data_IF_961897412476
#
_entry.id   IF_961897412476
#
_cell.length_a   1.000
_cell.length_b   1.000
_cell.length_c   1.000
_cell.angle_alpha   90.00
_cell.angle_beta   90.00
_cell.angle_gamma   90.00
#
_symmetry.space_group_name_H-M   'P 1'
#
loop_
_entity.id
_entity.type
_entity.pdbx_description
1 polymer ?
#
# COMPACT_ATOMS: atom_id res chain seq x y z
N UNK A 1 6.13 44.35 16.72
CA UNK A 1 5.12 43.87 15.38
C UNK A 1 5.62 42.65 14.81
N UNK A 2 6.71 42.01 14.84
CA UNK A 2 6.64 40.32 14.46
C UNK A 2 5.75 39.84 15.40
N UNK A 3 5.99 39.67 16.90
CA UNK A 3 5.00 38.74 17.32
C UNK A 3 3.25 38.44 17.07
N UNK A 4 3.20 40.00 16.34
CA UNK A 4 1.43 39.93 16.09
C UNK A 4 1.66 39.46 14.68
N UNK A 5 2.67 39.52 13.87
CA UNK A 5 2.52 38.96 12.50
C UNK A 5 2.80 37.05 12.63
N UNK A 6 3.40 37.43 13.52
CA UNK A 6 3.42 35.56 13.90
C UNK A 6 2.55 34.81 14.15
N UNK A 7 1.40 35.47 15.07
CA UNK A 7 -0.02 35.00 15.59
C UNK A 7 -0.82 34.92 14.73
N UNK A 8 -0.67 35.97 14.07
CA UNK A 8 -1.90 35.99 12.85
C UNK A 8 -1.50 35.41 11.68
N UNK A 9 -0.54 34.31 11.27
CA UNK A 9 -0.36 33.39 10.39
C UNK A 9 0.29 32.49 10.95
N UNK A 10 1.06 31.58 11.98
CA UNK A 10 0.99 30.39 12.69
C UNK A 10 -0.12 30.21 12.82
N UNK A 11 -1.03 30.75 14.20
CA UNK A 11 -2.21 29.94 14.58
C UNK A 11 -3.12 29.42 13.09
N UNK A 12 -3.46 30.67 12.27
CA UNK A 12 -4.57 29.94 10.79
C UNK A 12 -3.70 28.18 10.27
N UNK A 13 -2.58 28.14 10.23
CA UNK A 13 -1.89 27.30 9.59
C UNK A 13 -1.87 26.30 10.58
N UNK A 14 -1.51 26.12 12.15
CA UNK A 14 -1.60 25.24 13.43
C UNK A 14 -3.81 24.57 13.29
N UNK A 15 -3.92 25.62 13.16
CA UNK A 15 -5.57 25.02 13.02
C UNK A 15 -6.05 24.55 11.84
N UNK A 16 -5.76 24.62 10.90
CA UNK A 16 -5.76 24.16 9.39
C UNK A 16 -5.12 22.55 9.11
N UNK A 17 -4.03 22.80 9.75
CA UNK A 17 -3.15 21.71 9.68
C UNK A 17 -3.74 20.19 10.90
N UNK A 18 -3.96 20.92 11.62
CA UNK A 18 -4.82 19.93 13.08
C UNK A 18 -6.22 20.05 12.60
N UNK A 19 -7.11 20.41 11.58
CA UNK A 19 -8.32 20.08 10.97
C UNK A 19 -7.81 19.06 10.16
N UNK A 20 -7.20 19.19 9.19
CA UNK A 20 -6.47 18.36 8.18
C UNK A 20 -6.38 16.95 8.51
N UNK A 21 -5.63 16.83 9.83
CA UNK A 21 -5.23 15.71 10.77
C UNK A 21 -6.41 14.78 11.16
N UNK A 22 -7.30 15.53 11.76
CA UNK A 22 -8.48 15.51 12.39
C UNK A 22 -9.54 14.77 11.22
N UNK A 23 -9.27 15.43 10.20
CA UNK A 23 -10.11 14.68 8.95
C UNK A 23 -9.80 13.24 8.40
N UNK A 24 -8.48 13.41 8.26
CA UNK A 24 -7.43 12.26 8.40
C UNK A 24 -8.06 10.96 8.88
N UNK A 25 -8.22 11.39 9.88
CA UNK A 25 -8.15 10.38 11.43
C UNK A 25 -9.76 10.16 11.23
N UNK A 26 -11.04 10.96 11.21
CA UNK A 26 -12.20 10.61 11.44
C UNK A 26 -12.83 11.27 10.05
N UNK A 27 -12.56 9.80 8.80
CA UNK A 27 -13.61 10.47 7.95
C UNK A 27 -14.60 9.92 7.27
N UNK A 28 -15.17 9.47 8.29
CA UNK A 28 -16.55 8.80 8.69
C UNK A 28 -17.58 9.37 8.24
N UNK A 29 -17.94 10.57 8.56
CA UNK A 29 -18.95 11.31 8.35
C UNK A 29 -18.80 12.03 6.73
N UNK A 30 -17.90 11.43 6.18
CA UNK A 30 -17.90 12.12 4.26
C UNK A 30 -17.98 11.18 3.68
N UNK A 31 -18.33 9.79 4.41
CA UNK A 31 -18.80 8.55 3.63
C UNK A 31 -19.62 7.72 4.21
N UNK A 32 -20.86 7.50 3.11
CA UNK A 32 -22.23 7.42 3.79
C UNK A 32 -22.45 6.03 3.60
N UNK A 33 -21.44 5.10 2.82
CA UNK A 33 -21.86 4.01 2.34
C UNK A 33 -20.47 2.60 2.89
N UNK A 34 -20.96 1.94 4.01
CA UNK A 34 -19.78 1.34 4.46
C UNK A 34 -20.56 -0.18 4.39
N UNK A 35 -19.79 -0.88 4.61
CA UNK A 35 -19.74 -2.46 4.82
C UNK A 35 -18.21 -2.83 5.64
N UNK A 36 -18.55 -4.31 6.62
CA UNK A 36 -17.46 -3.87 7.60
C UNK A 36 -17.37 -6.08 7.18
N UNK A 37 -16.28 -6.54 6.89
CA UNK A 37 -16.32 -8.28 7.77
C UNK A 37 -15.06 -8.41 8.80
N UNK A 38 -15.12 -8.66 9.55
CA UNK A 38 -13.94 -9.31 10.63
C UNK A 38 -13.60 -7.51 11.14
N UNK A 39 -12.04 -7.64 10.81
CA UNK A 39 -11.51 -6.16 11.08
C UNK A 39 -11.33 -5.50 10.10
N UNK A 40 -11.47 -5.70 8.68
CA UNK A 40 -11.62 -4.92 8.36
C UNK A 40 -13.16 -4.13 7.90
N UNK A 41 -12.83 -2.84 7.45
CA UNK A 41 -14.00 -1.93 7.26
C UNK A 41 -13.66 -1.04 5.72
N UNK A 42 -15.02 -1.20 4.76
CA UNK A 42 -14.48 -0.16 3.54
C UNK A 42 -15.64 0.49 3.63
N UNK A 43 -15.47 1.77 3.27
CA UNK A 43 -16.08 3.14 3.43
C UNK A 43 -16.45 3.68 1.35
N UNK A 44 -17.14 4.10 1.29
CA UNK A 44 -17.24 4.65 -0.15
C UNK A 44 -18.72 6.28 -0.02
N UNK A 45 -17.93 6.98 -0.77
CA UNK A 45 -18.90 7.95 -0.90
C UNK A 45 -20.12 7.74 -2.14
N UNK A 46 -20.16 6.92 -2.57
CA UNK A 46 -21.16 5.87 -3.65
C UNK A 46 -21.51 5.11 -2.86
N UNK A 47 -23.05 4.86 -3.44
CA UNK A 47 -23.51 3.67 -2.81
C UNK A 47 -22.86 2.01 -4.00
N UNK A 48 -22.64 1.20 -3.21
CA UNK A 48 -22.40 -0.29 -4.10
C UNK A 48 -23.05 -1.34 -2.94
N UNK A 49 -23.44 -2.56 -3.77
CA UNK A 49 -24.02 -3.57 -2.90
C UNK A 49 -23.43 -3.95 -1.73
N UNK A 50 -24.03 -4.25 -0.99
CA UNK A 50 -23.15 -4.75 0.29
C UNK A 50 -22.53 -6.07 0.28
N UNK A 51 -23.08 -6.89 -0.64
CA UNK A 51 -22.03 -7.93 -0.72
C UNK A 51 -21.17 -8.51 -1.54
N UNK A 52 -20.93 -7.23 -2.73
CA UNK A 52 -20.19 -7.25 -3.49
C UNK A 52 -18.83 -6.85 -2.26
N UNK A 53 -18.91 -5.55 -1.68
CA UNK A 53 -18.18 -4.75 -0.24
C UNK A 53 -17.41 -6.52 0.75
N UNK A 54 -18.73 -7.31 0.88
CA UNK A 54 -17.87 -8.15 1.94
C UNK A 54 -17.48 -9.03 1.46
N UNK A 55 -17.45 -9.75 0.07
CA UNK A 55 -16.78 -10.61 -0.63
C UNK A 55 -15.45 -9.84 -0.74
N UNK A 56 -14.97 -8.73 -1.60
CA UNK A 56 -14.13 -7.79 -1.71
C UNK A 56 -13.28 -8.07 -0.17
N UNK A 57 -13.95 -7.72 1.00
CA UNK A 57 -13.07 -7.74 2.02
C UNK A 57 -12.53 -9.01 2.88
N UNK A 58 -13.47 -9.79 2.24
CA UNK A 58 -12.97 -11.23 2.60
C UNK A 58 -11.86 -12.15 1.48
N UNK A 59 -11.74 -11.01 0.05
CA UNK A 59 -10.17 -11.45 -0.44
C UNK A 59 -9.94 -10.86 0.12
N UNK A 60 -9.40 -9.52 0.79
CA UNK A 60 -8.07 -8.37 1.56
C UNK A 60 -7.34 -9.61 2.30
N UNK A 61 -8.71 -10.19 3.29
CA UNK A 61 -8.55 -10.90 4.57
C UNK A 61 -7.66 -11.85 4.14
N UNK A 62 -7.89 -12.81 3.19
CA UNK A 62 -7.44 -13.86 2.94
C UNK A 62 -5.74 -13.36 2.43
N UNK A 63 -5.75 -12.63 1.62
CA UNK A 63 -4.11 -11.54 1.39
C UNK A 63 -3.28 -11.77 2.56
N UNK A 64 -4.29 -10.44 3.16
CA UNK A 64 -3.23 -10.23 4.49
C UNK A 64 -2.99 -11.34 5.61
N UNK A 65 -3.88 -12.15 5.76
CA UNK A 65 -3.72 -13.47 6.37
C UNK A 65 -2.44 -14.37 6.27
N UNK A 66 -1.64 -14.35 5.20
CA UNK A 66 -0.45 -14.86 4.39
C UNK A 66 0.58 -13.87 5.18
N UNK A 67 0.35 -12.91 5.99
CA UNK A 67 1.33 -11.74 6.64
C UNK A 67 1.88 -12.47 8.17
N UNK A 68 2.84 -12.40 8.13
CA UNK A 68 3.05 -13.01 9.22
C UNK A 68 2.96 -11.49 10.83
N UNK A 69 2.60 -10.21 9.59
CA UNK A 69 2.82 -8.83 10.57
C UNK A 69 1.12 -8.74 10.55
N UNK A 70 0.32 -9.60 10.25
CA UNK A 70 -1.00 -9.04 10.00
C UNK A 70 -1.56 -9.75 11.39
N UNK A 71 -2.61 -9.11 11.92
CA UNK A 71 -3.09 -9.65 12.90
C UNK A 71 -4.91 -9.28 12.84
N UNK A 72 -5.79 -10.42 13.35
CA UNK A 72 -7.22 -10.01 13.31
C UNK A 72 -7.68 -9.01 14.60
N UNK A 73 -6.63 -8.46 15.20
CA UNK A 73 -6.92 -8.10 16.10
C UNK A 73 -6.96 -6.51 16.09
N UNK A 74 -5.90 -5.89 14.72
CA UNK A 74 -5.99 -4.84 14.75
C UNK A 74 -7.33 -4.67 13.94
N UNK A 75 -7.61 -3.21 13.58
CA UNK A 75 -8.47 -2.42 12.80
C UNK A 75 -7.67 -1.92 11.35
N UNK A 76 -8.55 -2.18 10.56
CA UNK A 76 -8.25 -1.49 9.13
C UNK A 76 -9.37 -1.02 8.41
N UNK A 77 -9.68 0.40 8.12
CA UNK A 77 -10.44 1.34 7.22
C UNK A 77 -10.07 1.82 5.76
N UNK A 78 -10.67 1.41 5.13
CA UNK A 78 -10.24 1.81 3.80
C UNK A 78 -11.48 2.88 2.87
N UNK A 79 -11.30 3.61 2.40
CA UNK A 79 -11.80 4.93 1.83
C UNK A 79 -11.82 4.98 0.29
N UNK A 80 -12.89 4.75 -0.54
CA UNK A 80 -12.87 5.29 -1.40
C UNK A 80 -13.14 6.35 -2.18
N UNK A 81 -12.49 7.52 -2.41
CA UNK A 81 -12.46 8.79 -2.83
C UNK A 81 -13.41 8.88 -4.25
N UNK A 82 -14.82 8.33 -4.72
CA UNK A 82 -15.01 8.58 -6.05
C UNK A 82 -15.43 9.73 -6.87
N UNK A 83 -15.54 10.82 -5.66
CA UNK A 83 -16.18 12.39 -5.93
C UNK A 83 -14.52 12.81 -6.38
N UNK A 84 -14.32 13.61 -7.28
CA UNK A 84 -13.10 14.53 -7.79
C UNK A 84 -12.65 15.12 -6.56
N UNK A 85 -13.46 15.88 -5.07
CA UNK A 85 -13.03 17.03 -4.14
C UNK A 85 -12.83 16.15 -2.81
N UNK A 86 -13.13 14.60 -3.23
CA UNK A 86 -12.51 14.07 -1.96
C UNK A 86 -11.62 13.27 -2.10
N UNK A 87 -11.21 13.03 -3.87
CA UNK A 87 -9.69 12.88 -3.73
C UNK A 87 -8.75 13.83 -4.04
N UNK A 88 -9.18 15.06 -4.47
CA UNK A 88 -8.45 16.11 -4.17
C UNK A 88 -7.98 16.28 -2.59
N UNK A 89 -8.69 16.10 -1.56
CA UNK A 89 -8.23 16.30 -0.31
C UNK A 89 -8.13 15.28 0.37
N UNK A 90 -8.20 13.98 0.44
CA UNK A 90 -7.44 12.73 0.90
C UNK A 90 -6.41 12.46 -0.16
N UNK A 91 -5.76 12.96 -1.08
CA UNK A 91 -4.98 12.42 -1.91
C UNK A 91 -3.89 14.16 -1.94
N UNK A 92 -3.71 15.16 -1.23
CA UNK A 92 -3.14 16.23 -1.22
C UNK A 92 -2.13 16.02 -1.21
N UNK A 93 -1.29 15.47 -0.10
CA UNK A 93 -0.02 14.84 -0.22
C UNK A 93 0.28 13.90 -0.96
N UNK A 94 0.18 13.08 -1.36
CA UNK A 94 0.20 12.04 -2.19
C UNK A 94 0.95 12.02 -3.98
N UNK A 95 1.43 11.48 -4.22
CA UNK A 95 2.42 11.83 -5.62
C UNK A 95 1.30 11.70 -6.51
N UNK A 96 1.57 12.69 -7.64
CA UNK A 96 0.53 12.37 -9.07
C UNK A 96 0.84 11.23 -9.44
N UNK A 97 -0.68 10.68 -9.46
CA UNK A 97 -1.00 9.56 -10.39
C UNK A 97 -0.94 8.29 -9.07
N UNK A 98 -1.23 8.57 -7.94
CA UNK A 98 -1.46 7.56 -6.98
C UNK A 98 -2.74 6.90 -6.82
N UNK A 99 -2.77 5.28 -6.86
CA UNK A 99 -3.91 4.41 -6.78
C UNK A 99 -4.40 4.49 -5.40
N UNK A 100 -3.65 4.04 -4.51
CA UNK A 100 -3.70 4.10 -2.53
C UNK A 100 -3.13 5.03 -2.10
N UNK A 101 -3.69 5.39 -0.86
CA UNK A 101 -2.47 6.55 -0.01
C UNK A 101 -2.56 5.62 1.22
N UNK A 102 -1.33 5.88 2.11
CA UNK A 102 -1.41 5.77 3.78
C UNK A 102 -0.88 6.38 3.90
N UNK A 103 -1.13 7.02 5.22
CA UNK A 103 -0.37 8.43 6.27
C UNK A 103 0.14 7.90 7.34
N UNK A 104 0.73 6.63 7.16
CA UNK A 104 0.93 6.33 8.58
C UNK A 104 2.14 6.81 9.03
N UNK A 105 2.44 7.47 10.49
CA UNK A 105 1.74 7.16 11.32
C UNK A 105 0.66 7.99 12.15
N UNK A 106 0.50 9.07 11.18
CA UNK A 106 -0.89 9.99 11.71
C UNK A 106 -2.11 9.96 11.58
N UNK A 107 -2.29 8.51 10.41
CA UNK A 107 -3.64 7.56 10.73
C UNK A 107 -3.13 6.52 10.17
N UNK A 108 -3.51 4.98 10.34
CA UNK A 108 -3.76 4.09 10.20
C UNK A 108 -4.96 4.09 8.62
N UNK A 109 -5.85 4.70 8.59
CA UNK A 109 -6.61 4.47 6.94
C UNK A 109 -6.17 4.86 6.03
N UNK A 110 -6.56 3.49 4.66
CA UNK A 110 -6.23 3.73 3.32
C UNK A 110 -7.19 4.44 3.04
N UNK A 111 -6.75 5.36 2.01
CA UNK A 111 -7.51 6.37 0.95
C UNK A 111 -7.34 5.54 -0.52
N UNK A 112 -8.20 5.06 -1.42
CA UNK A 112 -8.38 4.72 -2.35
C UNK A 112 -8.80 5.74 -3.43
N UNK A 113 -8.55 5.93 -4.50
CA UNK A 113 -8.57 7.04 -5.67
C UNK A 113 -10.24 6.92 -6.41
N UNK A 114 -10.17 6.00 -6.51
CA UNK A 114 -12.11 5.35 -6.86
C UNK A 114 -11.82 4.17 -6.98
N UNK A 115 -13.31 3.57 -7.39
CA UNK A 115 -13.56 2.04 -7.31
C UNK A 115 -14.72 2.16 -7.88
N UNK A 116 -14.55 0.83 -8.84
CA UNK A 116 -15.92 -0.03 -9.38
C UNK A 116 -15.76 -1.28 -7.95
N UNK A 117 -16.33 -1.27 -7.28
CA UNK A 117 -16.44 -2.10 -5.65
C UNK A 117 -16.73 -3.50 -6.41
N UNK A 118 -17.81 -3.72 -7.34
CA UNK A 118 -18.80 -4.69 -7.53
C UNK A 118 -18.02 -5.92 -8.69
N UNK A 119 -16.95 -5.12 -9.30
CA UNK A 119 -15.98 -5.44 -10.10
C UNK A 119 -14.65 -5.71 -9.62
N UNK A 120 -14.38 -5.37 -8.41
CA UNK A 120 -13.30 -5.32 -7.48
C UNK A 120 -12.22 -4.73 -8.60
N UNK A 121 -12.22 -3.25 -8.89
CA UNK A 121 -11.41 -2.52 -10.07
C UNK A 121 -11.18 -0.96 -9.39
N UNK A 122 -10.22 -0.51 -9.44
CA UNK A 122 -9.77 0.83 -9.17
C UNK A 122 -10.26 0.90 -10.11
N UNK A 123 -10.11 2.74 -10.39
CA UNK A 123 -10.79 3.42 -11.35
C UNK A 123 -9.93 4.76 -11.21
N UNK A 124 -8.59 4.90 -11.90
CA UNK A 124 -8.30 6.31 -11.93
C UNK A 124 -8.47 7.63 -12.08
N UNK A 125 -7.90 8.29 -11.86
CA UNK A 125 -8.58 9.82 -12.13
C UNK A 125 -9.27 10.27 -13.51
N UNK A 126 -8.81 9.90 -14.41
CA UNK A 126 -9.61 9.65 -15.61
C UNK A 126 -10.42 9.12 -15.92
N UNK A 127 -11.12 8.07 -15.15
CA UNK A 127 -11.72 7.21 -14.98
C UNK A 127 -11.37 5.70 -16.37
N UNK A 128 -10.17 5.44 -15.75
CA UNK A 128 -10.40 4.36 -16.27
C UNK A 128 -9.70 3.28 -15.52
N UNK A 129 -9.30 1.97 -15.96
CA UNK A 129 -9.31 0.59 -15.18
C UNK A 129 -7.51 1.15 -14.70
N UNK A 130 -7.08 0.67 -13.60
CA UNK A 130 -5.36 0.63 -13.42
C UNK A 130 -4.32 -0.06 -14.44
N UNK A 131 -3.40 0.54 -14.95
CA UNK A 131 -2.55 0.23 -16.22
C UNK A 131 -1.80 -1.05 -15.72
N UNK A 132 -1.88 -1.11 -14.23
CA UNK A 132 -1.03 -2.43 -14.42
C UNK A 132 -2.12 -4.01 -14.18
N UNK A 133 -2.93 -3.47 -14.69
CA UNK A 133 -4.19 -4.54 -14.57
C UNK A 133 -4.06 -5.15 -13.07
N UNK A 134 -3.97 -4.35 -11.82
CA UNK A 134 -4.55 -4.53 -10.27
C UNK A 134 -5.81 -4.76 -9.92
N UNK A 135 -6.44 -5.34 -9.49
CA UNK A 135 -7.62 -5.55 -8.43
C UNK A 135 -7.24 -4.36 -7.27
N UNK A 136 -9.09 -4.38 -6.86
CA UNK A 136 -9.13 -3.17 -6.03
C UNK A 136 -8.48 -3.71 -4.95
N UNK A 137 -8.89 -5.38 -4.64
CA UNK A 137 -8.36 -6.34 -3.04
C UNK A 137 -6.81 -6.09 -3.37
N UNK A 138 -6.28 -5.63 -4.22
CA UNK A 138 -4.73 -5.91 -4.39
C UNK A 138 -4.18 -4.40 -3.96
N UNK A 139 -4.88 -3.46 -4.73
CA UNK A 139 -4.64 -2.02 -3.95
C UNK A 139 -5.05 -2.00 -2.25
N UNK A 140 -5.70 -2.37 -1.92
CA UNK A 140 -6.27 -2.37 -0.60
C UNK A 140 -5.26 -3.13 0.40
N UNK A 141 -5.07 -4.13 0.12
CA UNK A 141 -4.05 -5.06 0.48
C UNK A 141 -2.76 -4.50 0.59
N UNK A 142 -2.06 -4.31 -0.35
CA UNK A 142 -0.28 -3.61 -0.40
C UNK A 142 -0.51 -1.90 0.67
N UNK A 143 -1.69 -1.31 0.56
CA UNK A 143 -1.62 -0.10 1.47
C UNK A 143 -1.56 -0.47 3.07
N UNK A 144 -2.37 -1.64 2.58
CA UNK A 144 -2.58 -1.73 4.06
C UNK A 144 -1.64 -2.56 5.13
N UNK A 145 -0.72 -3.33 4.21
CA UNK A 145 0.76 -3.72 4.25
C UNK A 145 1.40 -2.77 4.64
N UNK A 146 1.75 -1.72 4.20
CA UNK A 146 2.88 -0.26 4.68
C UNK A 146 2.18 -0.30 6.06
N UNK A 147 1.06 -0.47 6.77
CA UNK A 147 1.06 0.31 7.98
C UNK A 147 1.12 -0.80 8.60
N UNK A 148 1.33 -2.04 8.23
CA UNK A 148 1.88 -3.42 9.11
C UNK A 148 3.57 -3.33 9.20
N UNK A 149 3.50 -2.68 8.05
CA UNK A 149 5.07 -3.38 8.23
C UNK A 149 5.60 -1.92 9.09
N UNK A 150 5.13 -0.86 9.09
CA UNK A 150 5.61 0.48 9.85
C UNK A 150 4.92 0.01 11.03
N UNK A 151 4.19 -0.19 11.44
CA UNK A 151 3.98 -0.96 12.95
C UNK A 151 4.54 -1.73 13.60
N UNK A 152 5.30 -2.86 12.84
CA UNK A 152 6.67 -4.01 13.41
C UNK A 152 7.84 -3.79 13.61
N UNK A 153 7.90 -2.88 12.42
CA UNK A 153 9.56 -1.80 13.07
C UNK A 153 9.23 -0.44 13.49
N UNK A 154 8.53 0.33 13.30
CA UNK A 154 8.15 1.56 14.30
C UNK A 154 8.60 2.67 13.25
N UNK A 155 8.36 3.86 12.79
CA UNK A 155 8.42 4.86 12.02
C UNK A 155 9.25 5.29 11.64
N UNK A 156 10.25 5.24 12.50
CA UNK A 156 11.81 5.81 12.13
C UNK A 156 12.25 4.46 11.36
N UNK A 157 12.35 3.76 11.74
CA UNK A 157 13.14 2.17 11.02
C UNK A 157 11.94 2.44 9.30
N UNK A 158 10.76 2.43 9.54
CA UNK A 158 10.24 2.26 8.43
C UNK A 158 10.43 3.35 7.07
N UNK A 159 10.78 4.59 8.06
CA UNK A 159 11.52 5.48 6.77
C UNK A 159 12.68 5.40 5.82
N UNK A 160 13.47 4.36 6.53
CA UNK A 160 14.85 4.49 6.67
C UNK A 160 14.73 3.10 5.71
N UNK A 161 13.81 2.05 5.54
CA UNK A 161 13.73 1.60 4.81
C UNK A 161 14.02 1.14 3.29
N UNK A 162 14.80 0.37 2.84
CA UNK A 162 15.04 0.59 1.14
C UNK A 162 13.73 0.31 0.69
N UNK A 163 13.51 1.16 -0.73
CA UNK A 163 11.90 0.90 -1.37
C UNK A 163 11.55 0.07 -2.02
N UNK A 164 12.38 -1.01 -2.39
CA UNK A 164 12.31 -2.70 -2.69
C UNK A 164 11.68 -3.28 -1.61
N UNK A 165 12.58 -3.04 -0.63
CA UNK A 165 11.65 -4.11 0.57
C UNK A 165 9.93 -3.43 1.03
N UNK A 166 9.94 -2.22 0.97
CA UNK A 166 8.60 -1.15 1.33
C UNK A 166 7.54 -1.87 0.54
N UNK A 167 8.10 -1.72 -1.03
CA UNK A 167 7.31 -1.25 -2.16
C UNK A 167 7.00 -3.36 -2.17
N UNK A 168 8.45 -3.29 -2.54
CA UNK A 168 8.60 -5.31 -2.47
C UNK A 168 7.46 -6.16 -1.37
N UNK A 169 7.03 -5.81 -0.35
CA UNK A 169 6.43 -6.46 0.96
C UNK A 169 5.04 -6.30 0.50
N UNK A 170 4.76 -4.78 0.58
CA UNK A 170 3.03 -4.66 0.13
C UNK A 170 2.93 -5.56 -1.02
N UNK A 171 3.60 -5.37 -2.35
CA UNK A 171 3.52 -6.11 -3.34
C UNK A 171 3.47 -7.77 -3.67
N UNK A 172 4.00 -8.83 -2.89
CA UNK A 172 3.91 -9.81 -2.65
C UNK A 172 2.83 -10.45 -1.89
N UNK A 173 2.44 -9.37 -0.57
CA UNK A 173 1.11 -9.88 0.23
C UNK A 173 0.06 -9.40 -0.77
N UNK A 174 -0.10 -8.57 -1.47
CA UNK A 174 -0.94 -8.54 -2.42
C UNK A 174 -1.69 -8.91 -3.61
N UNK A 175 0.02 -10.17 -3.91
CA UNK A 175 -0.05 -10.64 -5.00
C UNK A 175 -0.22 -11.93 -3.95
N UNK A 176 -0.12 -12.53 -3.33
CA UNK A 176 -0.08 -13.90 -2.39
C UNK A 176 -0.31 -15.05 -3.27
N UNK A 177 -1.62 -15.62 -2.91
CA UNK A 177 -1.81 -17.28 -4.19
C UNK A 177 -1.33 -16.68 -5.28
N UNK A 178 -1.37 -15.68 -6.08
CA UNK A 178 -0.94 -15.62 -7.80
C UNK A 178 0.14 -15.67 -7.96
N UNK A 179 1.17 -15.37 -6.73
CA UNK A 179 2.25 -15.31 -7.66
C UNK A 179 3.38 -16.49 -8.05
N UNK A 180 3.51 -16.71 -9.10
CA UNK A 180 4.28 -17.73 -9.43
C UNK A 180 5.96 -17.43 -9.47
N UNK A 181 6.25 -17.85 -8.25
CA UNK A 181 7.51 -17.36 -7.65
C UNK A 181 8.37 -18.09 -8.70
N UNK A 182 8.62 -19.14 -9.39
CA UNK A 182 10.02 -19.63 -9.75
C UNK A 182 9.72 -18.87 -11.22
N UNK A 183 8.65 -18.58 -11.96
CA UNK A 183 8.24 -18.00 -13.14
C UNK A 183 9.14 -16.44 -13.10
N UNK A 184 8.61 -16.17 -11.73
CA UNK A 184 8.94 -14.68 -11.70
C UNK A 184 10.79 -14.53 -11.46
N UNK A 185 11.20 -15.58 -10.40
CA UNK A 185 13.22 -15.82 -10.78
C UNK A 185 13.52 -15.82 -11.91
N UNK A 186 13.14 -16.77 -12.75
CA UNK A 186 13.65 -16.69 -14.03
C UNK A 186 13.20 -15.69 -15.08
N UNK A 187 11.93 -14.76 -14.79
CA UNK A 187 12.23 -13.17 -15.47
C UNK A 187 13.30 -12.52 -15.09
N UNK A 188 13.02 -12.67 -13.18
CA UNK A 188 14.08 -11.60 -12.95
C UNK A 188 15.99 -11.91 -13.57
N UNK A 189 16.23 -13.24 -13.36
CA UNK A 189 17.69 -13.51 -14.20
C UNK A 189 17.79 -13.02 -15.44
N UNK A 190 16.96 -13.36 -16.46
CA UNK A 190 17.20 -13.22 -17.59
C UNK A 190 16.45 -11.69 -18.10
N UNK A 191 16.59 -10.87 -16.85
CA UNK A 191 16.33 -9.34 -17.13
C UNK A 191 15.16 -8.71 -17.98
N UNK A 192 13.94 -9.60 -18.09
CA UNK A 192 12.78 -9.66 -18.92
C UNK A 192 12.36 -8.13 -18.34
N UNK A 193 11.50 -7.42 -19.51
CA UNK A 193 11.02 -6.27 -19.42
C UNK A 193 9.99 -6.17 -18.61
N UNK A 194 9.16 -6.79 -18.63
CA UNK A 194 8.01 -6.62 -17.32
C UNK A 194 8.72 -6.35 -15.70
N UNK A 195 9.97 -7.20 -15.40
CA UNK A 195 11.01 -6.59 -14.13
C UNK A 195 10.87 -5.50 -14.25
N UNK A 196 10.70 -4.75 -15.01
CA UNK A 196 10.87 -2.81 -15.04
C UNK A 196 10.31 -1.71 -15.26
N UNK A 197 8.52 -2.49 -15.21
CA UNK A 197 7.84 -1.81 -15.31
C UNK A 197 6.74 -1.05 -13.90
N UNK A 198 6.61 -0.12 -13.19
CA UNK A 198 7.07 1.55 -13.69
C UNK A 198 8.86 1.32 -13.43
N UNK A 199 9.36 2.02 -13.97
CA UNK A 199 10.92 2.47 -14.07
C UNK A 199 10.99 2.88 -12.78
N UNK A 200 10.10 3.72 -11.97
CA UNK A 200 10.45 4.57 -10.40
C UNK A 200 10.45 3.43 -9.71
N UNK A 201 9.45 2.09 -10.14
CA UNK A 201 9.06 1.75 -8.76
C UNK A 201 8.66 0.47 -9.17
N UNK A 202 9.56 -0.38 -9.41
CA UNK A 202 9.60 -2.02 -10.37
C UNK A 202 9.22 -3.23 -9.62
N UNK A 203 7.73 -2.99 -9.24
CA UNK A 203 6.93 -4.02 -8.24
C UNK A 203 7.38 -5.22 -8.88
N UNK A 204 7.21 -5.86 -9.73
CA UNK A 204 7.53 -7.15 -9.82
C UNK A 204 8.90 -7.92 -9.27
N UNK A 205 9.84 -6.39 -10.05
CA UNK A 205 11.56 -6.87 -9.35
C UNK A 205 11.50 -6.91 -7.72
N UNK A 206 10.67 -6.34 -7.25
CA UNK A 206 10.63 -6.16 -5.64
C UNK A 206 9.94 -7.29 -5.24
N UNK A 207 8.96 -7.39 -5.27
CA UNK A 207 8.11 -8.63 -4.76
C UNK A 207 8.91 -9.74 -5.19
N UNK A 208 9.85 -10.39 -6.14
CA UNK A 208 10.89 -11.30 -6.46
C UNK A 208 11.98 -11.17 -5.39
N UNK A 209 12.59 -10.09 -5.36
CA UNK A 209 13.74 -10.20 -4.51
C UNK A 209 12.73 -10.15 -2.68
N UNK A 210 11.49 -9.90 -2.41
CA UNK A 210 11.12 -10.00 -1.04
C UNK A 210 10.68 -11.86 -1.10
N UNK A 211 10.17 -12.30 -1.67
CA UNK A 211 9.88 -13.67 -2.18
C UNK A 211 10.95 -14.26 -1.42
N UNK A 212 12.35 -14.60 -2.74
CA UNK A 212 13.27 -14.77 -2.39
C UNK A 212 13.79 -14.65 -1.04
N UNK A 213 13.57 -13.64 -0.54
CA UNK A 213 14.55 -14.03 1.44
C UNK A 213 13.73 -14.41 2.05
N UNK A 214 12.13 -13.95 2.07
CA UNK A 214 11.55 -14.99 2.66
C UNK A 214 11.61 -16.27 2.75
N UNK A 215 11.56 -17.07 0.92
CA UNK A 215 11.66 -18.54 1.34
C UNK A 215 13.23 -19.09 1.58
N UNK A 216 13.71 -17.92 1.45
CA UNK A 216 15.59 -18.63 1.84
C UNK A 216 16.52 -18.09 3.32
N UNK A 217 16.14 -17.15 3.41
CA UNK A 217 16.81 -16.01 4.88
C UNK A 217 16.34 -15.87 5.40
N UNK A 218 15.17 -16.51 6.07
CA UNK A 218 14.59 -16.24 7.81
C UNK A 218 13.36 -15.48 7.69
N UNK A 219 12.26 -15.18 6.18
CA UNK A 219 11.75 -14.59 6.31
C UNK A 219 11.06 -12.89 6.59
N UNK A 220 10.05 -12.16 6.98
CA UNK A 220 9.86 -10.91 6.21
C UNK A 220 10.28 -10.23 8.02
N UNK A 221 10.31 -10.84 9.14
CA UNK A 221 11.29 -10.12 10.24
C UNK A 221 12.78 -9.38 10.06
N UNK A 222 13.05 -11.02 9.71
CA UNK A 222 14.35 -10.95 9.84
C UNK A 222 15.12 -9.68 8.69
N UNK A 223 14.23 -9.68 7.46
CA UNK A 223 14.37 -8.91 6.70
C UNK A 223 14.44 -7.16 6.84
N UNK A 224 13.52 -7.03 7.34
CA UNK A 224 13.11 -6.00 8.18
C UNK A 224 13.73 -5.49 9.59
N UNK A 225 14.55 -6.04 10.23
CA UNK A 225 15.62 -5.89 10.67
C UNK A 225 16.74 -6.08 10.38
N UNK A 226 17.10 -6.48 9.49
CA UNK A 226 18.72 -6.22 8.55
C UNK A 226 18.51 -6.40 7.36
N UNK A 227 18.45 -4.85 7.16
CA UNK A 227 17.70 -4.55 5.34
C UNK A 227 19.21 -4.69 4.63
N UNK A 228 19.24 -4.83 3.63
CA UNK A 228 20.31 -5.07 2.93
C UNK A 228 20.22 -3.73 1.37
N UNK A 229 20.91 -3.50 0.93
CA UNK A 229 20.77 -2.68 -0.67
C UNK A 229 20.16 -3.44 -1.40
N UNK A 230 19.50 -2.82 -2.25
CA UNK A 230 18.56 -3.22 -3.65
C UNK A 230 19.79 -4.00 -4.46
N UNK A 231 21.00 -3.66 -4.51
CA UNK A 231 22.07 -4.54 -5.64
C UNK A 231 22.70 -5.20 -4.85
N UNK A 232 22.86 -5.48 -3.35
CA UNK A 232 22.97 -6.64 -2.73
C UNK A 232 22.15 -7.57 -2.46
N UNK A 233 21.05 -7.19 -2.44
CA UNK A 233 20.01 -8.23 -2.46
C UNK A 233 19.94 -9.04 -3.98
N UNK A 234 19.99 -8.42 -5.05
CA UNK A 234 20.10 -9.16 -6.49
C UNK A 234 21.47 -9.82 -6.33
N UNK A 235 22.92 -9.28 -6.20
CA UNK A 235 23.52 -10.16 -5.93
C UNK A 235 23.51 -11.24 -5.41
N UNK A 236 22.79 -11.51 -4.31
CA UNK A 236 22.60 -12.67 -3.53
C UNK A 236 21.49 -13.72 -4.18
N UNK A 237 20.86 -13.23 -4.93
CA UNK A 237 19.42 -13.72 -5.46
C UNK A 237 20.22 -14.82 -6.63
N UNK A 238 20.73 -13.89 -7.43
CA UNK A 238 22.16 -14.21 -8.95
C UNK A 238 22.73 -15.32 -8.09
N UNK A 239 23.77 -15.28 -7.13
CA UNK A 239 24.85 -16.36 -6.94
C UNK A 239 23.76 -17.65 -6.73
N UNK A 240 22.79 -17.51 -5.88
CA UNK A 240 22.03 -18.61 -5.08
C UNK A 240 21.63 -19.37 -6.27
N UNK A 241 21.28 -18.76 -7.63
CA UNK A 241 20.45 -19.42 -9.02
C UNK A 241 21.53 -19.54 -9.66
N UNK A 242 23.03 -19.29 -9.06
CA UNK A 242 23.54 -20.30 -10.31
C UNK A 242 24.09 -18.69 -11.45
N UNK A 243 23.39 -17.54 -11.39
CA UNK A 243 23.55 -16.76 -12.87
C UNK A 243 25.14 -16.09 -12.14
N UNK A 244 26.11 -15.60 -13.71
CA UNK A 244 27.10 -14.69 -13.21
C UNK A 244 26.04 -13.29 -12.86
N UNK A 245 27.29 -12.36 -12.39
CA UNK A 245 27.03 -10.98 -12.22
C UNK A 245 26.72 -9.89 -13.71
N UNK A 246 25.84 -9.44 -13.70
CA UNK A 246 26.01 -8.87 -15.10
C UNK A 246 26.58 -7.53 -15.05
#
# INVERSE_FOLDING_TARGET
MLKRLCCCIVLPVVILGGCYLLLLNFPQPLFRWSVQSDNLRLYSDRPFPPEAGRELLRSVQRKLASSPLYSAKGRHDVFICNSPWRRTVFFLPAPRGAGGANYHPWTSNVFLVAAAIEHNRLINRSGKPDVLGRSLDHFMTHEITHSLTSREVGLWHYQNLPDWIKEGYAEYVARGAELDYEQSVQAFLVSAPEMNPPKLVPYRRYETLVAFFLKHEGGIRRLLVQPRSQADAEGILRAAAGAPRP
#
